data_IF_685174567887
#
_entry.id   IF_685174567887
#
_cell.length_a   1.000
_cell.length_b   1.000
_cell.length_c   1.000
_cell.angle_alpha   90.00
_cell.angle_beta   90.00
_cell.angle_gamma   90.00
#
_symmetry.space_group_name_H-M   'P 1'
#
loop_
_entity.id
_entity.type
_entity.pdbx_description
1 polymer ?
#
# COMPACT_ATOMS: atom_id res chain seq x y z
N UNK A 1 34.11 25.82 26.32
CA UNK A 1 33.19 24.71 25.57
C UNK A 1 32.23 25.15 25.26
N UNK A 2 31.99 25.73 24.43
CA UNK A 2 30.90 25.89 23.73
C UNK A 2 29.92 24.96 23.32
N UNK A 3 28.84 24.35 24.37
CA UNK A 3 28.25 22.81 23.48
C UNK A 3 27.61 23.55 22.17
N UNK A 4 27.59 22.94 21.25
CA UNK A 4 26.39 22.77 20.08
C UNK A 4 25.19 22.31 20.55
N UNK A 5 24.38 23.10 20.44
CA UNK A 5 22.63 23.31 20.10
C UNK A 5 22.44 22.23 19.04
N UNK A 6 22.99 20.30 18.72
CA UNK A 6 22.64 19.98 17.89
C UNK A 6 21.15 20.34 17.95
N UNK A 7 20.53 21.17 16.42
CA UNK A 7 19.50 21.59 15.85
C UNK A 7 18.79 19.94 15.29
N UNK A 8 18.63 19.39 15.93
CA UNK A 8 17.88 17.83 14.69
C UNK A 8 17.34 18.50 14.25
N UNK A 9 17.64 18.17 13.11
CA UNK A 9 17.29 18.86 11.52
C UNK A 9 16.06 17.60 10.79
N UNK A 10 14.82 18.26 11.08
CA UNK A 10 13.94 17.54 10.22
C UNK A 10 14.29 16.43 9.15
N UNK A 11 14.09 15.64 9.42
CA UNK A 11 14.15 14.54 7.88
C UNK A 11 15.85 13.53 8.35
N UNK A 12 16.09 14.01 9.48
CA UNK A 12 17.49 13.15 9.84
C UNK A 12 17.27 12.13 10.47
N UNK A 13 17.56 11.01 10.27
CA UNK A 13 17.74 9.74 11.79
C UNK A 13 16.99 10.06 13.52
N UNK A 14 15.97 9.45 13.48
CA UNK A 14 15.83 9.84 14.96
C UNK A 14 16.71 8.54 15.89
N UNK A 15 17.75 9.59 16.61
CA UNK A 15 18.36 8.48 17.76
C UNK A 15 18.19 7.88 18.55
N UNK A 16 16.72 8.10 19.49
CA UNK A 16 15.95 7.84 20.39
C UNK A 16 14.83 6.52 19.84
N UNK A 17 15.48 6.35 18.03
CA UNK A 17 15.07 4.81 17.69
C UNK A 17 15.84 3.70 17.68
N UNK A 18 15.66 2.06 18.21
CA UNK A 18 16.56 1.11 17.94
C UNK A 18 17.88 1.64 17.99
N UNK A 19 19.18 1.12 16.57
CA UNK A 19 20.22 1.75 16.84
C UNK A 19 20.58 2.92 15.97
N UNK A 20 20.10 3.97 16.57
CA UNK A 20 20.51 5.44 15.80
C UNK A 20 19.44 5.97 14.38
N UNK A 21 18.24 5.24 14.72
CA UNK A 21 16.94 5.16 13.86
C UNK A 21 16.71 4.37 13.28
N UNK A 22 17.40 3.15 13.28
CA UNK A 22 17.48 2.09 12.34
C UNK A 22 16.79 0.59 13.19
N UNK A 23 15.77 0.09 12.74
CA UNK A 23 15.60 -1.61 13.42
C UNK A 23 15.73 -2.32 11.75
N UNK A 24 16.61 -3.18 12.18
CA UNK A 24 17.20 -4.48 11.61
C UNK A 24 15.96 -5.58 11.86
N UNK A 25 15.67 -6.67 10.69
CA UNK A 25 15.14 -7.79 11.36
C UNK A 25 16.33 -8.64 10.43
N UNK A 26 16.49 -9.67 10.70
CA UNK A 26 15.50 -10.64 12.44
C UNK A 26 16.64 -9.92 13.16
N UNK A 27 15.90 -9.77 14.02
CA UNK A 27 16.71 -10.01 15.58
C UNK A 27 16.67 -10.95 16.18
N UNK A 28 17.45 -11.58 17.66
CA UNK A 28 17.09 -12.56 18.36
C UNK A 28 15.19 -13.08 18.76
N UNK A 29 15.05 -11.77 18.85
CA UNK A 29 13.63 -11.94 19.35
C UNK A 29 12.02 -11.85 18.01
N UNK A 30 12.96 -11.49 16.94
CA UNK A 30 12.04 -11.50 15.82
C UNK A 30 13.07 -12.35 14.80
N UNK A 31 12.42 -13.51 14.16
CA UNK A 31 13.22 -14.25 13.05
C UNK A 31 11.83 -13.98 11.59
N UNK A 32 11.35 -12.97 11.78
CA UNK A 32 10.70 -12.24 10.57
C UNK A 32 12.00 -11.59 9.50
N UNK A 33 11.50 -12.37 8.12
CA UNK A 33 12.15 -11.64 7.41
C UNK A 33 11.68 -10.28 6.29
N UNK A 34 10.52 -9.81 6.55
CA UNK A 34 9.85 -8.87 5.91
C UNK A 34 8.78 -8.32 6.58
N UNK A 35 8.62 -6.43 7.00
CA UNK A 35 7.81 -5.56 7.12
C UNK A 35 6.69 -5.49 6.33
N UNK A 36 5.84 -5.58 5.90
CA UNK A 36 4.60 -5.57 5.27
C UNK A 36 3.60 -4.57 5.19
N UNK A 37 3.51 -4.05 6.82
CA UNK A 37 2.79 -2.56 7.13
C UNK A 37 3.30 -2.28 8.03
N UNK A 38 3.01 -1.05 8.57
CA UNK A 38 3.14 -0.05 10.25
C UNK A 38 2.10 0.75 10.21
N UNK A 39 1.95 0.70 11.91
CA UNK A 39 0.88 1.61 12.29
C UNK A 39 1.15 2.09 12.95
N UNK A 40 1.95 3.72 13.32
CA UNK A 40 1.88 4.25 14.58
C UNK A 40 0.58 4.24 15.32
N UNK A 41 0.72 4.07 16.63
CA UNK A 41 -0.31 4.08 17.82
C UNK A 41 -0.10 5.74 18.34
N UNK A 42 -0.95 6.14 18.96
CA UNK A 42 -1.56 7.45 19.66
C UNK A 42 -0.49 7.25 20.89
N UNK A 43 0.02 6.42 21.73
CA UNK A 43 1.00 6.02 22.29
C UNK A 43 2.54 6.11 22.21
N UNK A 44 2.47 6.24 20.70
CA UNK A 44 3.89 6.48 20.27
C UNK A 44 4.97 5.22 19.95
N UNK A 45 3.98 4.09 20.13
CA UNK A 45 4.36 2.38 19.91
C UNK A 45 3.97 2.55 18.25
N UNK A 46 4.54 1.43 17.79
CA UNK A 46 4.40 0.57 16.35
C UNK A 46 3.41 -0.35 16.74
N UNK A 47 2.59 -0.64 15.86
CA UNK A 47 2.55 -2.15 15.59
C UNK A 47 3.01 -2.45 14.17
N UNK A 48 3.30 -3.76 14.20
CA UNK A 48 4.43 -3.86 12.79
C UNK A 48 3.16 -5.73 11.94
N UNK A 49 2.51 -5.86 10.94
CA UNK A 49 2.34 -7.03 10.45
C UNK A 49 3.61 -7.22 9.47
N UNK A 50 3.99 -8.42 9.88
CA UNK A 50 5.15 -8.69 9.07
C UNK A 50 5.11 -10.75 8.43
N UNK A 51 5.96 -11.08 7.17
CA UNK A 51 6.08 -12.19 6.94
C UNK A 51 7.13 -13.03 7.86
N UNK A 52 6.84 -14.41 8.14
CA UNK A 52 7.40 -14.92 9.10
C UNK A 52 8.04 -15.71 8.30
N UNK A 53 9.70 -16.19 9.00
CA UNK A 53 10.64 -17.56 8.49
C UNK A 53 9.42 -18.76 9.19
N UNK A 54 8.64 -20.08 8.38
CA UNK A 54 8.57 -21.27 9.09
C UNK A 54 7.76 -21.81 8.10
N UNK A 55 7.03 -22.85 8.64
CA UNK A 55 6.15 -23.97 8.18
C UNK A 55 4.95 -23.37 7.78
N UNK A 56 4.26 -23.45 6.75
CA UNK A 56 3.08 -22.86 6.49
C UNK A 56 3.58 -20.84 6.13
N UNK A 57 4.97 -20.49 6.52
CA UNK A 57 5.37 -19.26 6.24
C UNK A 57 4.06 -18.03 6.90
N UNK A 58 3.90 -18.12 8.53
CA UNK A 58 2.83 -17.73 8.76
C UNK A 58 3.16 -16.10 9.09
N UNK A 59 1.80 -15.18 9.19
CA UNK A 59 2.17 -13.77 8.66
C UNK A 59 2.16 -13.29 10.70
N UNK A 60 2.81 -12.61 11.30
CA UNK A 60 3.47 -12.15 12.86
C UNK A 60 2.82 -10.50 12.46
N UNK A 61 2.33 -10.28 14.14
CA UNK A 61 1.58 -9.26 14.20
C UNK A 61 2.69 -8.87 15.79
N UNK A 62 3.58 -7.96 15.80
CA UNK A 62 4.35 -7.27 16.67
C UNK A 62 3.65 -5.92 16.94
N UNK A 63 3.52 -5.78 18.78
CA UNK A 63 4.15 -4.55 19.08
C UNK A 63 5.63 -3.71 19.55
N UNK A 64 5.62 -2.61 19.46
CA UNK A 64 7.54 -1.91 19.62
C UNK A 64 7.11 -0.90 20.27
N UNK A 65 7.39 -0.73 21.51
CA UNK A 65 7.87 0.53 22.56
C UNK A 65 8.46 1.67 21.48
N UNK A 66 8.36 3.15 22.36
CA UNK A 66 8.82 3.94 21.59
C UNK A 66 9.94 4.26 21.28
N UNK A 67 10.89 3.29 21.98
CA UNK A 67 12.14 3.58 21.42
C UNK A 67 12.91 2.37 20.62
N UNK A 68 11.82 1.67 19.94
CA UNK A 68 11.80 0.58 18.87
C UNK A 68 12.22 -1.27 19.82
N UNK A 69 11.83 -0.97 20.69
CA UNK A 69 12.30 -2.58 21.60
C UNK A 69 10.58 -3.40 21.39
N UNK A 70 10.65 -4.19 21.64
CA UNK A 70 9.30 -5.02 21.71
C UNK A 70 8.30 -4.83 22.61
N UNK A 71 7.25 -4.71 22.37
CA UNK A 71 6.21 -5.13 23.76
C UNK A 71 6.27 -6.70 24.07
N UNK A 72 6.54 -6.97 25.45
CA UNK A 72 6.83 -8.35 25.46
C UNK A 72 4.90 -8.74 26.06
N UNK A 73 4.52 -7.53 26.11
CA UNK A 73 2.94 -8.44 27.35
C UNK A 73 1.97 -8.14 25.69
N UNK A 74 2.63 -8.16 24.40
CA UNK A 74 2.03 -8.42 23.79
C UNK A 74 1.47 -8.82 23.62
N UNK A 75 0.26 -10.18 22.88
CA UNK A 75 -0.28 -11.43 22.52
C UNK A 75 -0.20 -12.67 23.83
N UNK A 76 0.12 -11.90 25.10
CA UNK A 76 -0.23 -12.40 26.39
C UNK A 76 0.97 -13.59 26.82
N UNK A 77 1.66 -14.63 25.36
CA UNK A 77 2.42 -15.40 25.10
C UNK A 77 3.97 -14.87 25.75
N UNK A 78 4.32 -13.58 26.24
CA UNK A 78 5.26 -13.15 26.88
C UNK A 78 6.41 -13.51 25.49
N UNK A 79 6.16 -12.96 24.69
CA UNK A 79 7.02 -13.03 23.19
C UNK A 79 6.91 -11.98 22.36
N UNK A 80 5.96 -11.19 22.45
CA UNK A 80 5.30 -9.64 21.68
C UNK A 80 5.17 -9.79 20.43
N UNK A 81 5.02 -11.37 20.12
CA UNK A 81 4.80 -11.66 18.90
C UNK A 81 3.49 -12.97 18.35
N UNK A 82 2.49 -12.52 17.82
CA UNK A 82 1.43 -12.94 17.20
C UNK A 82 1.35 -13.67 16.21
N UNK A 83 1.47 -14.83 15.86
CA UNK A 83 1.57 -15.54 14.45
C UNK A 83 0.34 -16.18 14.19
N UNK A 84 0.15 -15.94 12.84
CA UNK A 84 -1.14 -16.54 12.13
C UNK A 84 -0.88 -17.32 10.84
N UNK A 85 -1.79 -18.58 10.94
CA UNK A 85 -1.09 -18.86 9.38
C UNK A 85 -3.00 -19.79 9.07
N UNK A 86 -2.74 -20.20 7.50
CA UNK A 86 -3.89 -21.15 7.03
C UNK A 86 -3.36 -22.07 6.63
N UNK A 87 -3.50 -23.15 6.97
CA UNK A 87 -3.00 -24.76 6.45
C UNK A 87 -3.36 -24.76 4.27
N UNK A 88 -2.20 -24.55 4.17
CA UNK A 88 -2.23 -24.48 2.40
C UNK A 88 -2.77 -23.57 1.63
N UNK A 89 -2.25 -22.54 2.74
CA UNK A 89 -2.59 -21.17 1.86
C UNK A 89 -1.03 -20.33 2.79
N UNK A 90 -0.59 -19.14 1.95
CA UNK A 90 0.43 -18.42 2.27
C UNK A 90 -0.20 -17.21 1.92
N UNK A 91 0.15 -16.07 3.34
CA UNK A 91 -0.63 -15.12 3.92
C UNK A 91 0.53 -13.79 3.14
N UNK A 92 -0.23 -12.87 3.48
CA UNK A 92 0.43 -11.39 2.67
C UNK A 92 -0.22 -10.44 3.57
N UNK A 93 0.96 -9.11 4.57
CA UNK A 93 -0.34 -8.50 5.27
C UNK A 93 -0.05 -7.13 4.22
N UNK A 94 -1.09 -6.77 3.86
CA UNK A 94 -1.41 -5.53 3.21
C UNK A 94 -1.82 -4.01 3.56
N UNK A 95 -1.86 -4.75 4.81
CA UNK A 95 -2.45 -3.46 5.43
C UNK A 95 -2.71 -3.78 7.42
N UNK A 96 -2.60 -2.60 7.89
CA UNK A 96 -3.16 -2.45 9.72
C UNK A 96 -3.58 -1.58 9.95
N UNK A 97 -4.68 -1.32 10.58
CA UNK A 97 -5.69 -0.32 10.95
C UNK A 97 -6.36 -1.02 12.50
N UNK A 98 -5.87 0.33 13.42
CA UNK A 98 -6.75 0.96 14.68
C UNK A 98 -8.06 0.89 14.14
N UNK A 99 -8.81 -0.23 15.28
CA UNK A 99 -10.07 0.22 15.21
C UNK A 99 -11.06 1.17 16.24
N UNK A 100 -11.88 1.62 16.24
CA UNK A 100 -12.45 2.76 17.06
C UNK A 100 -12.38 1.59 18.94
N UNK A 101 -12.66 0.86 18.91
CA UNK A 101 -12.76 -0.15 20.04
C UNK A 101 -11.24 -0.53 20.67
N UNK A 102 -10.59 0.43 20.17
CA UNK A 102 -8.99 -0.12 20.20
C UNK A 102 -8.32 -1.71 20.13
N UNK A 103 -9.34 -2.51 19.45
CA UNK A 103 -9.12 -3.64 18.61
C UNK A 103 -7.48 -2.82 17.31
N UNK A 104 -7.62 -4.08 16.77
CA UNK A 104 -6.40 -4.04 15.31
C UNK A 104 -7.38 -4.44 14.42
N UNK A 105 -7.38 -3.93 12.97
CA UNK A 105 -7.85 -5.37 11.93
C UNK A 105 -6.22 -5.37 10.79
N UNK A 106 -6.33 -6.64 10.76
CA UNK A 106 -4.81 -6.96 9.36
C UNK A 106 -6.00 -7.41 8.17
N UNK A 107 -5.31 -6.57 7.23
CA UNK A 107 -6.12 -7.01 5.99
C UNK A 107 -4.84 -7.54 5.25
N UNK A 108 -5.44 -8.53 4.15
CA UNK A 108 -4.26 -8.94 3.28
C UNK A 108 -4.71 -10.03 2.16
N UNK A 109 -3.93 -10.32 1.58
CA UNK A 109 -4.08 -11.32 0.35
C UNK A 109 -3.95 -12.71 0.66
N UNK A 110 -4.17 -13.76 0.51
CA UNK A 110 -4.00 -15.14 0.21
C UNK A 110 -3.97 -15.64 -0.85
N UNK A 111 -2.64 -16.11 -1.21
CA UNK A 111 -2.69 -17.44 -2.28
C UNK A 111 -2.79 -19.23 -1.48
N UNK A 112 -3.01 -19.97 -2.42
CA UNK A 112 -3.27 -21.39 -1.56
C UNK A 112 -2.02 -21.93 -2.42
N UNK A 113 -1.43 -23.00 -1.73
CA UNK A 113 0.07 -23.67 -2.49
C UNK A 113 0.06 -23.76 -3.30
N UNK A 114 -0.66 -24.58 -3.96
CA UNK A 114 -0.91 -24.84 -5.73
C UNK A 114 -1.11 -24.08 -6.73
N UNK A 115 -1.20 -22.57 -6.12
CA UNK A 115 -1.14 -21.55 -6.90
C UNK A 115 -3.00 -21.25 -7.76
N UNK A 116 -3.63 -22.34 -7.41
CA UNK A 116 -5.03 -22.10 -8.33
C UNK A 116 -5.59 -21.05 -7.71
N UNK A 117 -5.47 -20.81 -6.71
CA UNK A 117 -6.92 -19.96 -5.64
C UNK A 117 -6.34 -19.34 -4.86
N UNK A 118 -6.92 -18.23 -4.76
CA UNK A 118 -6.85 -17.01 -3.48
C UNK A 118 -7.91 -16.27 -3.34
N UNK A 119 -7.54 -15.05 -2.88
CA UNK A 119 -8.32 -14.30 -2.55
C UNK A 119 -7.83 -12.94 -1.15
N UNK A 120 -8.52 -12.17 -0.57
CA UNK A 120 -8.73 -11.34 0.43
C UNK A 120 -8.79 -12.49 1.60
N UNK A 121 -8.20 -11.46 2.61
CA UNK A 121 -8.30 -11.76 3.86
C UNK A 121 -8.39 -10.79 5.16
N UNK A 122 -9.29 -10.71 5.99
CA UNK A 122 -9.20 -9.81 7.05
C UNK A 122 -9.16 -10.97 8.31
N UNK A 123 -8.42 -9.97 9.66
CA UNK A 123 -8.35 -10.61 10.82
C UNK A 123 -8.46 -9.47 11.62
N UNK A 124 -9.27 -9.74 12.68
CA UNK A 124 -9.45 -9.23 13.87
C UNK A 124 -9.11 -9.62 15.17
N UNK A 125 -8.21 -8.24 15.95
CA UNK A 125 -7.55 -8.57 17.22
C UNK A 125 -8.04 -7.68 18.44
N UNK A 126 -8.06 -8.11 19.48
CA UNK A 126 -7.89 -6.94 20.77
C UNK A 126 -6.85 -6.63 20.79
N UNK A 127 -6.42 -5.32 21.86
CA UNK A 127 -6.20 -4.18 21.93
C UNK A 127 -4.44 -4.75 22.37
N UNK A 128 -4.51 -6.17 22.87
CA UNK A 128 -3.33 -6.83 23.79
C UNK A 128 -2.89 -7.55 22.71
N UNK A 129 -3.37 -8.10 21.42
CA UNK A 129 -2.99 -9.05 20.32
C UNK A 129 -3.46 -10.68 20.07
N UNK A 130 -4.62 -10.41 21.19
CA UNK A 130 -5.90 -11.94 21.05
C UNK A 130 -6.35 -11.70 20.01
N UNK A 131 -6.46 -13.08 19.04
CA UNK A 131 -7.59 -13.33 18.09
C UNK A 131 -8.86 -13.04 18.42
N UNK A 132 -9.85 -11.95 18.25
CA UNK A 132 -10.97 -11.75 18.41
C UNK A 132 -11.84 -12.79 17.25
N UNK A 133 -12.24 -13.98 18.20
CA UNK A 133 -13.07 -15.02 17.63
C UNK A 133 -14.24 -14.84 17.48
N UNK A 134 -15.00 -13.48 17.63
CA UNK A 134 -16.29 -13.43 17.34
C UNK A 134 -16.50 -12.27 15.69
N UNK A 135 -15.25 -12.09 15.48
CA UNK A 135 -15.09 -11.17 13.94
C UNK A 135 -15.28 -12.90 13.14
N UNK A 136 -16.17 -12.64 12.18
CA UNK A 136 -16.24 -13.43 10.91
C UNK A 136 -16.43 -14.94 11.28
N UNK A 137 -15.47 -15.88 10.58
CA UNK A 137 -15.25 -17.37 10.99
C UNK A 137 -14.20 -17.48 11.98
N UNK A 138 -14.36 -17.28 13.21
CA UNK A 138 -13.35 -17.63 14.58
C UNK A 138 -12.01 -16.72 14.12
N UNK A 139 -12.37 -15.40 14.13
CA UNK A 139 -11.52 -13.85 13.77
C UNK A 139 -11.05 -13.86 12.57
N UNK A 140 -11.38 -15.02 11.45
CA UNK A 140 -11.07 -14.87 10.22
C UNK A 140 -12.20 -14.81 9.10
N UNK A 141 -12.26 -13.53 8.37
CA UNK A 141 -12.92 -13.78 6.87
C UNK A 141 -11.98 -13.83 5.87
N UNK A 142 -12.64 -14.69 5.10
CA UNK A 142 -12.14 -14.98 3.96
C UNK A 142 -12.82 -14.39 2.40
N UNK A 143 -12.68 -13.66 1.99
CA UNK A 143 -12.64 -13.17 0.71
C UNK A 143 -12.66 -14.05 -0.71
N UNK A 144 -13.20 -14.93 -1.06
CA UNK A 144 -11.97 -15.45 -2.29
C UNK A 144 -12.39 -14.70 -3.87
N UNK A 145 -10.90 -14.59 -4.38
CA UNK A 145 -11.73 -13.86 -5.79
C UNK A 145 -12.27 -15.13 -6.36
N UNK A 146 -11.96 -16.30 -6.98
CA UNK A 146 -12.50 -17.48 -7.53
C UNK A 146 -13.76 -18.42 -6.31
N UNK A 147 -15.21 -18.34 -6.72
CA UNK A 147 -15.53 -19.42 -5.65
C UNK A 147 -15.01 -20.81 -6.03
N UNK A 148 -14.79 -21.89 -5.15
CA UNK A 148 -15.13 -22.79 -5.73
C UNK A 148 -16.04 -22.98 -6.68
N UNK A 149 -16.73 -23.30 -7.67
CA UNK A 149 -17.25 -23.89 -8.34
C UNK A 149 -17.51 -25.66 -7.80
N UNK A 150 -18.25 -25.39 -7.31
CA UNK A 150 -19.03 -26.91 -6.68
C UNK A 150 -18.78 -27.44 -8.24
N UNK A 151 -18.12 -28.78 -8.33
CA UNK A 151 -17.62 -29.84 -9.54
C UNK A 151 -18.97 -29.50 -10.15
N UNK A 152 -19.47 -29.60 -11.35
CA UNK A 152 -19.58 -30.22 -12.16
C UNK A 152 -18.82 -30.19 -13.64
N UNK A 153 -19.36 -32.19 -13.57
CA UNK A 153 -18.09 -32.83 -14.57
C UNK A 153 -17.35 -32.57 -15.79
N UNK A 154 -16.22 -32.74 -15.43
CA UNK A 154 -15.03 -33.04 -16.61
C UNK A 154 -15.66 -33.41 -17.74
N UNK A 155 -15.22 -32.70 -18.76
CA UNK A 155 -14.93 -33.57 -20.09
C UNK A 155 -13.40 -32.91 -21.04
N UNK A 156 -12.76 -33.56 -21.19
CA UNK A 156 -11.26 -33.60 -21.41
C UNK A 156 -11.01 -33.14 -22.93
N UNK A 157 -10.72 -32.25 -23.16
CA UNK A 157 -10.23 -31.61 -23.93
C UNK A 157 -8.97 -31.67 -24.51
N UNK A 158 -8.47 -32.41 -25.29
CA UNK A 158 -7.04 -32.83 -25.83
C UNK A 158 -5.88 -31.70 -26.19
N UNK A 159 -4.89 -31.50 -25.66
CA UNK A 159 -3.61 -30.51 -25.67
C UNK A 159 -3.24 -30.91 -27.22
N UNK A 160 -3.43 -29.47 -28.00
CA UNK A 160 -3.12 -29.38 -29.41
C UNK A 160 -1.27 -27.86 -29.06
N UNK A 161 -0.68 -28.49 -29.07
CA UNK A 161 0.45 -27.23 -29.35
C UNK A 161 0.46 -26.94 -30.37
N UNK A 162 0.36 -25.61 -30.63
CA UNK A 162 0.53 -24.36 -31.60
C UNK A 162 1.75 -22.91 -30.84
N UNK A 163 2.88 -23.15 -30.97
CA UNK A 163 4.05 -22.38 -30.63
C UNK A 163 3.34 -20.82 -30.68
N UNK A 164 2.88 -19.78 -29.77
CA UNK A 164 3.56 -18.86 -29.52
C UNK A 164 3.44 -18.11 -27.88
N UNK A 165 4.64 -17.88 -27.92
CA UNK A 165 5.16 -17.42 -25.90
C UNK A 165 4.18 -16.48 -25.67
N UNK A 166 3.05 -16.29 -25.17
CA UNK A 166 2.20 -15.43 -24.07
C UNK A 166 2.32 -16.99 -23.02
N UNK A 167 3.60 -16.90 -21.96
CA UNK A 167 3.71 -17.02 -20.91
C UNK A 167 2.69 -16.77 -19.69
N UNK A 168 1.46 -17.94 -20.10
CA UNK A 168 0.43 -17.61 -19.10
C UNK A 168 1.03 -18.42 -17.72
N UNK A 169 2.06 -17.95 -17.18
CA UNK A 169 2.29 -17.99 -15.58
C UNK A 169 1.66 -16.66 -14.90
N UNK A 170 1.38 -17.81 -13.64
CA UNK A 170 0.28 -16.98 -13.02
C UNK A 170 0.60 -15.61 -12.18
N UNK A 171 -0.63 -14.78 -12.79
CA UNK A 171 -0.10 -13.36 -11.91
C UNK A 171 0.17 -13.54 -10.76
N UNK A 172 1.52 -13.31 -10.74
CA UNK A 172 1.89 -12.88 -9.01
C UNK A 172 1.67 -11.56 -8.89
N UNK A 173 1.01 -11.87 -7.65
CA UNK A 173 0.55 -10.22 -7.39
C UNK A 173 1.56 -9.27 -6.79
N UNK A 174 2.24 -8.44 -8.07
CA UNK A 174 3.07 -7.52 -7.39
C UNK A 174 2.24 -6.52 -7.03
N UNK A 175 2.78 -6.06 -6.02
CA UNK A 175 1.73 -5.13 -4.50
C UNK A 175 1.26 -4.15 -5.21
N UNK A 176 -0.05 -4.37 -4.66
CA UNK A 176 -0.69 -3.27 -4.18
C UNK A 176 0.04 -2.02 -3.68
N UNK A 177 0.93 -1.28 -4.02
CA UNK A 177 1.72 -0.39 -3.45
C UNK A 177 0.92 1.19 -3.06
N UNK A 178 -0.58 0.78 -2.47
CA UNK A 178 -1.59 1.95 -2.09
C UNK A 178 -2.30 1.38 -1.09
N UNK A 179 -3.01 1.78 0.25
CA UNK A 179 -4.15 1.48 0.82
C UNK A 179 -5.27 0.76 0.12
N UNK A 180 -5.48 -0.55 0.15
CA UNK A 180 -6.07 -1.44 -0.80
C UNK A 180 -7.51 -1.66 0.05
N UNK A 181 -7.38 -0.58 1.56
CA UNK A 181 -9.05 -1.21 1.96
C UNK A 181 -8.56 0.47 2.88
N UNK A 182 -10.08 0.90 3.26
CA UNK A 182 -9.89 1.73 4.28
C UNK A 182 -11.16 1.57 5.07
N UNK A 183 -10.84 1.40 6.34
CA UNK A 183 -11.83 2.12 7.45
C UNK A 183 -12.65 2.96 7.29
N UNK A 184 -13.91 3.01 7.50
CA UNK A 184 -14.60 4.31 7.40
C UNK A 184 -14.72 4.88 9.06
N UNK A 185 -15.38 6.13 9.30
CA UNK A 185 -15.56 6.92 10.77
C UNK A 185 -16.53 5.66 11.80
N UNK A 186 -17.87 5.22 10.88
CA UNK A 186 -18.96 4.41 11.45
C UNK A 186 -18.28 2.96 11.37
N UNK A 187 -17.22 2.57 11.53
CA UNK A 187 -16.66 1.26 11.51
C UNK A 187 -16.27 0.32 10.57
N UNK A 188 -17.41 0.77 9.49
CA UNK A 188 -17.39 0.44 7.86
C UNK A 188 -15.87 -0.06 7.20
N UNK A 189 -15.64 -0.92 6.48
CA UNK A 189 -13.96 -1.24 5.59
C UNK A 189 -14.90 -1.32 4.34
N UNK A 190 -14.36 -0.04 3.55
CA UNK A 190 -14.48 -0.20 2.19
C UNK A 190 -12.92 -1.04 1.39
N UNK A 191 -13.34 -1.80 0.09
CA UNK A 191 -11.81 -2.47 -0.09
C UNK A 191 -11.97 -2.70 -1.60
N UNK A 192 -11.48 -1.87 -1.93
CA UNK A 192 -10.41 -2.74 -4.21
C UNK A 192 -10.92 -4.55 -3.91
N UNK A 193 -11.82 -4.56 -4.77
CA UNK A 193 -11.66 -6.40 -5.25
C UNK A 193 -11.72 -6.67 -6.43
N UNK A 194 -11.27 -7.68 -6.79
CA UNK A 194 -11.82 -8.48 -8.25
C UNK A 194 -12.81 -9.05 -8.15
N UNK A 195 -13.78 -9.28 -9.04
CA UNK A 195 -15.15 -10.03 -9.26
C UNK A 195 -14.87 -10.33 -10.34
N UNK A 196 -15.39 -11.67 -10.32
CA UNK A 196 -15.65 -12.87 -11.96
C UNK A 196 -16.88 -13.00 -12.02
N UNK A 197 -17.64 -12.38 -12.42
CA UNK A 197 -18.96 -12.64 -13.40
C UNK A 197 -19.03 -14.23 -13.57
N UNK A 198 -20.40 -15.06 -13.65
CA UNK A 198 -21.12 -15.72 -14.22
C UNK A 198 -20.55 -15.84 -16.09
N UNK A 199 -20.98 -14.65 -16.36
CA UNK A 199 -20.23 -14.26 -17.70
C UNK A 199 -19.83 -13.17 -17.89
N UNK A 200 -19.07 -13.34 -18.99
CA UNK A 200 -18.36 -11.80 -19.21
C UNK A 200 -16.86 -11.87 -18.87
N UNK A 201 -16.48 -10.61 -18.60
CA UNK A 201 -15.41 -9.99 -18.04
C UNK A 201 -14.86 -9.90 -16.98
N UNK A 202 -14.15 -10.29 -16.18
CA UNK A 202 -13.17 -9.64 -14.77
C UNK A 202 -13.65 -8.28 -14.65
N UNK A 203 -14.37 -8.30 -13.57
CA UNK A 203 -14.81 -6.68 -12.99
C UNK A 203 -13.79 -6.35 -12.00
N UNK A 204 -13.49 -4.73 -11.64
CA UNK A 204 -12.70 -3.95 -10.61
C UNK A 204 -13.67 -3.68 -10.25
N UNK A 205 -13.79 -4.13 -8.56
CA UNK A 205 -15.05 -3.54 -7.57
C UNK A 205 -14.87 -2.82 -6.59
N UNK A 206 -15.19 -1.97 -6.31
CA UNK A 206 -15.44 -1.43 -4.42
C UNK A 206 -16.56 -2.14 -4.02
N UNK A 207 -15.62 -3.17 -2.69
CA UNK A 207 -16.56 -3.64 -1.54
C UNK A 207 -16.83 -3.09 -0.75
N UNK A 208 -17.91 -2.99 0.09
CA UNK A 208 -18.17 -2.69 1.60
C UNK A 208 -18.42 -3.34 2.89
N UNK A 209 -18.13 -3.54 3.54
CA UNK A 209 -17.86 -4.82 4.67
C UNK A 209 -18.29 -3.69 5.77
N UNK A 210 -19.37 -4.32 6.75
CA UNK A 210 -19.58 -4.12 8.52
C UNK A 210 -18.57 -4.55 9.16
N UNK A 211 -18.85 -3.51 10.15
CA UNK A 211 -17.73 -3.99 11.01
C UNK A 211 -17.10 -5.25 11.76
N UNK A 212 -18.62 -6.15 11.42
CA UNK A 212 -18.03 -7.50 11.57
C UNK A 212 -17.86 -8.29 10.89
N UNK A 213 -17.32 -8.02 9.45
CA UNK A 213 -16.46 -8.37 8.70
C UNK A 213 -17.56 -9.28 7.31
N UNK A 214 -18.86 -8.72 7.56
CA UNK A 214 -20.44 -9.51 7.14
C UNK A 214 -20.49 -7.90 5.50
N UNK A 215 -21.07 -8.65 4.72
CA UNK A 215 -21.15 -7.32 3.96
C UNK A 215 -21.95 -6.65 3.80
N UNK A 216 -21.98 -5.32 3.37
CA UNK A 216 -22.69 -4.35 3.54
C UNK A 216 -23.80 -4.31 2.61
N UNK A 217 -25.00 -4.89 2.62
CA UNK A 217 -25.90 -4.65 1.32
C UNK A 217 -26.37 -3.57 1.21
N UNK A 218 -26.54 -2.06 2.04
CA UNK A 218 -26.65 -0.76 1.85
C UNK A 218 -26.11 -0.20 0.97
N UNK A 219 -25.00 -1.02 0.42
CA UNK A 219 -23.50 0.00 -0.58
C UNK A 219 -24.60 -0.62 -1.77
N UNK A 220 -24.49 0.08 -2.71
CA UNK A 220 -25.18 0.18 -4.14
C UNK A 220 -26.15 -1.07 -4.17
N UNK A 221 -27.25 -1.40 -2.99
CA UNK A 221 -28.07 -2.71 -2.91
C UNK A 221 -26.88 -3.64 -2.58
N UNK A 222 -26.22 -4.33 -2.91
CA UNK A 222 -25.54 -5.24 -3.31
C UNK A 222 -23.86 -5.64 -2.43
N UNK A 223 -23.97 -4.70 -1.63
CA UNK A 223 -22.70 -4.82 -0.68
C UNK A 223 -21.38 -3.98 -1.72
N UNK A 224 -21.17 -4.02 -3.21
CA UNK A 224 -20.19 -3.87 -4.00
C UNK A 224 -20.86 -2.67 -5.10
N UNK A 225 -19.93 -2.12 -5.67
CA UNK A 225 -20.09 -1.39 -6.80
C UNK A 225 -19.40 -1.79 -8.12
N UNK A 226 -19.09 -1.99 -8.65
CA UNK A 226 -18.47 -1.73 -9.76
C UNK A 226 -17.83 -0.33 -10.85
N UNK A 227 -16.46 -0.74 -10.74
CA UNK A 227 -16.09 0.39 -11.39
C UNK A 227 -15.63 0.62 -13.03
N UNK A 228 -16.16 2.03 -13.52
CA UNK A 228 -16.46 1.84 -14.90
C UNK A 228 -15.65 2.73 -15.26
N UNK A 229 -14.93 3.12 -16.05
CA UNK A 229 -14.30 3.91 -16.74
C UNK A 229 -14.78 4.45 -18.07
N UNK A 230 -16.04 5.21 -17.97
CA UNK A 230 -17.09 5.77 -18.95
C UNK A 230 -16.38 6.98 -19.98
N UNK A 231 -16.91 6.59 -21.20
CA UNK A 231 -16.05 7.39 -21.93
C UNK A 231 -14.64 7.61 -22.23
N UNK A 232 -13.89 6.65 -21.56
CA UNK A 232 -12.29 6.63 -21.41
C UNK A 232 -11.72 4.64 -22.29
N UNK A 233 -11.38 4.92 -23.31
CA UNK A 233 -11.14 3.67 -24.26
C UNK A 233 -9.80 3.22 -23.19
N UNK A 234 -9.87 1.44 -23.06
CA UNK A 234 -9.11 0.98 -22.57
C UNK A 234 -8.99 -0.55 -23.24
N UNK A 235 -8.47 -1.37 -23.27
CA UNK A 235 -8.13 -2.70 -23.24
C UNK A 235 -8.02 -3.48 -21.86
N UNK A 236 -7.41 -2.88 -20.74
CA UNK A 236 -7.16 -2.96 -19.21
C UNK A 236 -7.26 -1.96 -18.64
N UNK A 237 -7.85 -2.03 -17.26
CA UNK A 237 -7.39 -0.79 -16.17
C UNK A 237 -7.61 -1.80 -14.77
N UNK A 238 -6.78 -1.11 -13.84
CA UNK A 238 -6.41 -1.62 -12.49
C UNK A 238 -7.01 -0.30 -11.63
N UNK A 239 -7.40 -0.93 -10.37
CA UNK A 239 -7.86 -0.29 -9.28
C UNK A 239 -6.69 -0.49 -8.30
N UNK A 240 -5.46 0.42 -7.53
CA UNK A 240 -4.79 0.11 -7.03
C UNK A 240 -4.51 0.77 -5.35
N UNK A 241 -5.49 1.54 -5.35
CA UNK A 241 -5.68 2.63 -4.08
C UNK A 241 -7.03 3.09 -3.50
N UNK A 242 -7.37 3.24 -2.48
CA UNK A 242 -8.70 3.38 -2.06
C UNK A 242 -8.56 4.83 -1.19
N UNK A 243 -9.68 5.82 -1.04
CA UNK A 243 -9.41 6.71 0.04
C UNK A 243 -10.92 6.68 0.42
N UNK A 244 -11.30 7.66 1.54
CA UNK A 244 -12.55 8.12 1.81
C UNK A 244 -12.45 9.47 2.58
N UNK A 245 -13.21 10.15 1.86
CA UNK A 245 -13.76 10.84 2.59
C UNK A 245 -14.58 11.51 3.36
N UNK A 246 -14.05 12.80 4.40
CA UNK A 246 -15.17 12.61 5.61
C UNK A 246 -16.70 12.63 5.52
N UNK A 247 -17.07 12.73 4.39
CA UNK A 247 -18.46 12.67 4.47
C UNK A 247 -18.96 11.25 3.87
N UNK A 248 -17.83 10.12 4.32
CA UNK A 248 -18.59 8.64 3.53
C UNK A 248 -17.97 8.58 2.00
N UNK A 249 -18.31 9.65 1.48
CA UNK A 249 -18.18 8.75 -0.14
C UNK A 249 -16.11 8.58 -0.44
N UNK A 250 -16.53 7.39 -1.24
CA UNK A 250 -15.08 6.77 -1.86
C UNK A 250 -14.25 7.52 -2.82
N UNK A 251 -13.18 7.40 -2.84
CA UNK A 251 -12.46 7.92 -4.26
C UNK A 251 -11.64 6.23 -4.21
N UNK A 252 -11.48 5.83 -5.77
CA UNK A 252 -10.35 4.79 -6.09
C UNK A 252 -9.29 5.46 -7.59
N UNK A 253 -8.32 5.31 -7.09
CA UNK A 253 -7.16 5.62 -7.63
C UNK A 253 -6.40 4.17 -8.14
N UNK A 254 -6.03 4.14 -9.49
CA UNK A 254 -5.58 3.41 -10.64
C UNK A 254 -5.17 3.61 -11.66
N UNK A 255 -4.77 2.59 -12.59
CA UNK A 255 -4.43 3.20 -14.04
C UNK A 255 -5.10 2.37 -14.95
N UNK A 256 -5.18 2.86 -16.27
CA UNK A 256 -5.61 1.89 -17.76
C UNK A 256 -4.99 2.65 -18.82
N UNK A 257 -4.73 1.00 -19.82
CA UNK A 257 -4.01 1.31 -20.94
C UNK A 257 -4.73 0.35 -22.17
N UNK A 258 -4.55 0.99 -23.19
CA UNK A 258 -4.87 0.86 -24.78
C UNK A 258 -4.05 0.95 -25.24
N UNK A 259 -3.56 -0.41 -26.67
CA UNK A 259 -2.69 -0.79 -27.09
C UNK A 259 -2.85 0.12 -28.50
N UNK A 260 -4.03 0.29 -29.19
CA UNK A 260 -4.12 0.92 -30.56
C UNK A 260 -5.39 1.80 -30.50
N UNK A 261 -5.32 3.46 -30.35
CA UNK A 261 -4.33 3.86 -30.55
C UNK A 261 -3.77 3.98 -29.34
N UNK A 262 -2.05 4.08 -29.40
CA UNK A 262 -1.73 3.66 -27.20
C UNK A 262 -2.09 4.84 -26.44
N UNK A 263 -2.89 4.41 -25.62
CA UNK A 263 -2.78 5.64 -24.83
C UNK A 263 -3.29 5.10 -23.00
N UNK A 264 -2.18 5.17 -21.98
CA UNK A 264 -2.31 5.04 -20.94
C UNK A 264 -3.03 6.51 -20.12
N UNK A 265 -3.02 6.04 -19.01
CA UNK A 265 -3.20 6.85 -18.08
C UNK A 265 -3.64 6.21 -16.55
N UNK A 266 -3.68 7.82 -15.73
CA UNK A 266 -4.11 7.22 -14.28
C UNK A 266 -5.84 8.28 -14.01
N UNK A 267 -6.62 7.37 -13.73
CA UNK A 267 -8.05 7.98 -13.22
C UNK A 267 -7.99 7.68 -11.41
N UNK A 268 -8.90 8.67 -11.53
CA UNK A 268 -9.34 8.92 -9.91
C UNK A 268 -11.13 9.04 -9.85
N UNK A 269 -11.92 7.96 -9.81
CA UNK A 269 -13.23 7.96 -9.13
C UNK A 269 -13.75 7.87 -8.50
N UNK A 270 -15.13 8.47 -7.98
CA UNK A 270 -15.47 8.92 -6.47
C UNK A 270 -16.91 7.96 -7.34
N UNK A 271 -17.02 7.18 -6.01
CA UNK A 271 -18.77 7.22 -5.38
C UNK A 271 -19.27 7.43 -4.20
N UNK A 272 -20.56 7.55 -4.27
CA UNK A 272 -21.21 8.76 -2.61
C UNK A 272 -20.95 7.24 -1.91
N UNK A 273 -21.84 7.98 -0.79
CA UNK A 273 -21.42 7.19 0.82
C UNK A 273 -22.78 5.87 0.73
N UNK A 274 -23.43 5.69 -0.13
CA UNK A 274 -24.24 4.60 -1.36
C UNK A 274 -23.68 3.92 -1.98
N UNK A 275 -22.44 3.75 -2.16
CA UNK A 275 -21.70 3.25 -3.46
C UNK A 275 -22.45 3.76 -5.10
N UNK A 276 -23.23 4.73 -5.33
CA UNK A 276 -23.54 5.27 -6.72
C UNK A 276 -22.11 6.17 -7.05
N UNK A 277 -21.76 6.25 -8.74
CA UNK A 277 -20.62 7.21 -9.02
C UNK A 277 -21.35 8.58 -8.74
N UNK A 278 -20.40 9.00 -7.87
CA UNK A 278 -20.70 10.75 -7.20
C UNK A 278 -20.59 11.38 -9.21
N UNK A 279 -21.28 12.14 -9.63
CA UNK A 279 -21.49 12.83 -10.95
C UNK A 279 -21.21 14.59 -10.43
N UNK A 280 -20.61 14.84 -9.10
CA UNK A 280 -20.52 15.91 -8.57
C UNK A 280 -19.05 15.72 -8.81
N UNK A 281 -18.20 14.59 -8.89
CA UNK A 281 -17.13 14.94 -8.68
C UNK A 281 -16.47 14.58 -10.48
N UNK A 282 -16.19 16.37 -10.59
CA UNK A 282 -16.01 16.61 -12.03
C UNK A 282 -16.22 15.52 -13.07
N UNK A 283 -18.15 15.20 -13.44
CA UNK A 283 -18.52 14.40 -14.01
C UNK A 283 -18.06 12.49 -13.39
N UNK A 284 -17.39 12.43 -12.43
CA UNK A 284 -17.46 10.59 -11.79
C UNK A 284 -15.98 10.23 -11.59
N UNK A 285 -15.16 11.01 -12.91
CA UNK A 285 -13.87 10.26 -13.01
C UNK A 285 -12.92 11.26 -13.71
N UNK A 286 -11.74 11.25 -13.05
CA UNK A 286 -10.63 12.48 -13.37
C UNK A 286 -9.51 11.57 -13.93
N UNK A 287 -8.95 12.17 -14.79
CA UNK A 287 -7.23 11.36 -15.85
C UNK A 287 -6.99 12.11 -15.65
N UNK A 288 -5.31 11.39 -15.64
CA UNK A 288 -4.43 12.19 -16.27
C UNK A 288 -3.77 10.96 -17.11
N UNK A 289 -3.91 11.70 -18.89
CA UNK A 289 -3.49 10.87 -19.63
C UNK A 289 -1.90 10.94 -19.94
N UNK A 290 -1.24 9.57 -20.39
CA UNK A 290 0.69 9.75 -20.78
C UNK A 290 0.47 8.66 -21.77
N UNK A 291 1.74 9.11 -23.01
CA UNK A 291 1.98 8.46 -24.22
C UNK A 291 2.42 6.90 -23.25
N UNK A 292 3.28 7.08 -22.36
CA UNK A 292 4.22 6.00 -21.86
C UNK A 292 3.66 5.67 -20.76
N UNK A 293 4.62 4.49 -19.64
CA UNK A 293 3.63 4.04 -18.65
C UNK A 293 3.34 5.15 -17.74
N UNK A 294 2.48 5.14 -16.74
CA UNK A 294 2.20 5.98 -15.56
C UNK A 294 1.17 5.12 -15.08
N UNK A 295 1.68 4.83 -13.41
CA UNK A 295 0.69 4.66 -12.30
C UNK A 295 0.30 5.27 -11.15
N UNK A 296 -0.90 5.12 -10.29
CA UNK A 296 -0.59 5.96 -9.47
C UNK A 296 -1.22 4.57 -8.16
N UNK A 297 -0.19 4.99 -7.57
CA UNK A 297 0.28 3.84 -6.35
C UNK A 297 -0.46 4.40 -5.02
N UNK A 298 -0.62 5.30 -4.98
CA UNK A 298 -1.37 5.71 -3.79
C UNK A 298 -2.16 7.02 -3.47
N UNK A 299 -2.94 7.49 -2.71
CA UNK A 299 -4.06 8.19 -2.54
C UNK A 299 -4.38 7.93 -1.21
N UNK A 300 -4.70 9.89 -0.83
CA UNK A 300 -4.52 10.29 0.13
C UNK A 300 -5.81 11.39 0.59
N UNK A 301 -6.19 11.68 1.28
CA UNK A 301 -7.50 13.14 1.49
C UNK A 301 -7.28 13.58 2.54
N UNK A 302 -6.91 14.77 2.60
CA UNK A 302 -6.49 15.71 3.86
C UNK A 302 -7.70 16.11 4.66
N UNK A 303 -8.00 16.01 5.45
CA UNK A 303 -8.47 16.30 6.46
C UNK A 303 -9.25 17.93 6.51
N UNK A 304 -8.35 18.73 6.40
CA UNK A 304 -8.89 19.73 6.87
C UNK A 304 -10.01 20.69 5.74
N UNK A 305 -9.60 19.90 4.20
CA UNK A 305 -10.03 20.66 3.23
C UNK A 305 -10.59 19.62 2.16
N UNK A 306 -10.31 18.36 2.56
CA UNK A 306 -10.87 17.23 1.85
C UNK A 306 -9.82 17.34 0.51
N UNK A 307 -8.65 18.13 0.39
CA UNK A 307 -8.24 17.94 -0.78
C UNK A 307 -7.55 16.26 -1.30
N UNK A 308 -7.58 16.08 -2.49
CA UNK A 308 -7.03 14.25 -2.54
C UNK A 308 -5.40 14.48 -3.25
N UNK A 309 -4.70 13.77 -2.22
CA UNK A 309 -3.66 13.77 -3.14
C UNK A 309 -3.52 12.20 -3.48
N UNK A 310 -2.59 12.20 -5.07
CA UNK A 310 -2.28 11.28 -5.71
C UNK A 310 -0.77 10.84 -6.01
N UNK A 311 -0.30 10.07 -5.67
CA UNK A 311 1.14 9.95 -6.20
C UNK A 311 1.51 8.66 -6.52
N UNK A 312 2.75 8.58 -7.40
CA UNK A 312 2.96 6.88 -8.13
C UNK A 312 4.03 7.61 -9.21
N UNK A 313 4.31 6.01 -10.39
CA UNK A 313 5.33 7.07 -11.52
C UNK A 313 4.86 7.77 -12.84
N UNK A 314 5.50 8.14 -13.56
CA UNK A 314 5.50 8.11 -14.85
C UNK A 314 6.79 7.87 -15.72
N UNK A 315 6.73 7.13 -16.43
CA UNK A 315 7.88 6.89 -17.43
C UNK A 315 7.94 8.03 -18.44
N UNK A 316 8.99 8.38 -19.00
CA UNK A 316 9.66 9.53 -19.97
C UNK A 316 10.81 9.85 -20.29
N UNK A 317 10.65 9.38 -21.74
CA UNK A 317 12.31 9.41 -22.34
C UNK A 317 12.73 8.44 -21.55
N UNK A 318 12.29 7.28 -21.48
CA UNK A 318 12.91 6.05 -21.10
C UNK A 318 13.63 6.01 -19.60
N UNK A 319 13.49 7.23 -19.08
CA UNK A 319 13.64 7.37 -17.06
C UNK A 319 12.49 7.24 -16.31
N UNK A 320 11.95 6.80 -15.39
CA UNK A 320 11.09 7.38 -14.30
C UNK A 320 11.26 8.71 -13.11
N UNK A 321 10.17 9.07 -13.11
CA UNK A 321 9.96 10.36 -12.90
C UNK A 321 9.13 10.22 -11.67
N UNK A 322 8.94 10.69 -10.46
CA UNK A 322 7.51 10.85 -9.29
C UNK A 322 6.58 11.30 -10.10
N UNK A 323 5.40 10.48 -10.11
CA UNK A 323 4.16 11.37 -10.09
C UNK A 323 3.22 12.07 -8.87
N UNK A 324 2.91 13.11 -8.83
CA UNK A 324 2.37 13.58 -7.67
C UNK A 324 1.59 14.75 -8.62
N UNK A 325 0.08 14.54 -7.89
CA UNK A 325 -1.00 15.66 -8.07
C UNK A 325 -2.16 15.55 -7.12
N UNK A 326 -2.76 16.90 -7.51
CA UNK A 326 -3.74 17.23 -6.20
C UNK A 326 -4.97 17.37 -6.53
N UNK A 327 -5.95 16.97 -6.25
CA UNK A 327 -7.48 17.49 -6.58
C UNK A 327 -7.93 17.89 -5.72
N UNK A 328 -8.62 18.97 -5.68
CA UNK A 328 -9.97 19.68 -4.91
C UNK A 328 -10.83 18.36 -4.39
N UNK A 329 -11.50 18.79 -3.16
CA UNK A 329 -12.48 17.68 -2.56
C UNK A 329 -13.82 17.72 -3.98
N UNK A 330 -14.04 18.51 -4.36
CA UNK A 330 -14.91 18.29 -5.88
C UNK A 330 -13.74 17.63 -7.10
N UNK A 331 -12.94 17.47 -7.27
CA UNK A 331 -12.28 16.69 -8.53
C UNK A 331 -11.69 17.78 -9.34
N UNK A 332 -11.73 18.70 -9.37
CA UNK A 332 -10.46 19.77 -9.87
C UNK A 332 -9.27 19.70 -9.81
N UNK A 333 -8.34 20.03 -10.64
CA UNK A 333 -6.99 19.85 -9.87
C UNK A 333 -6.98 20.93 -9.44
N UNK A 334 -6.41 21.05 -8.30
CA UNK A 334 -5.59 22.31 -7.48
C UNK A 334 -4.81 23.28 -8.17
N UNK A 335 -4.89 23.95 -8.12
CA UNK A 335 -4.33 25.98 -8.87
C UNK A 335 -3.45 25.86 -7.90
N UNK A 336 -3.27 25.88 -6.69
CA UNK A 336 -2.37 26.51 -5.69
C UNK A 336 -1.01 25.25 -5.67
N UNK A 337 -1.55 23.75 -5.71
CA UNK A 337 -0.25 22.92 -6.51
C UNK A 337 -0.32 22.70 -7.47
N UNK A 338 1.52 23.15 -8.18
CA UNK A 338 1.67 22.88 -8.94
C UNK A 338 0.97 23.73 -10.52
N UNK A 339 0.26 25.01 -10.36
CA UNK A 339 -0.72 25.66 -10.85
C UNK A 339 -1.80 24.64 -11.82
N UNK A 340 -2.28 23.34 -11.09
CA UNK A 340 -2.86 22.58 -11.65
C UNK A 340 -2.29 21.61 -12.73
N UNK A 341 -1.13 21.46 -12.60
CA UNK A 341 -0.78 20.38 -13.62
C UNK A 341 0.09 19.08 -12.65
N UNK A 342 -0.39 17.91 -12.99
CA UNK A 342 0.65 17.53 -12.88
C UNK A 342 2.55 17.39 -12.35
N UNK A 343 2.56 17.45 -11.15
CA UNK A 343 4.24 17.71 -10.79
C UNK A 343 5.04 16.20 -11.26
N UNK A 344 5.66 15.69 -11.73
CA UNK A 344 6.94 14.96 -12.32
C UNK A 344 8.03 15.47 -11.61
N UNK A 345 8.04 14.71 -10.76
CA UNK A 345 9.54 14.54 -9.59
C UNK A 345 10.79 13.96 -10.20
N UNK A 346 12.16 14.72 -10.27
CA UNK A 346 13.45 13.85 -10.66
C UNK A 346 14.33 14.18 -9.74
N UNK A 347 14.06 13.22 -8.28
CA UNK A 347 15.19 13.99 -7.38
C UNK A 347 16.48 13.33 -7.70
N UNK A 348 16.53 12.45 -8.39
CA UNK A 348 17.89 11.05 -8.44
C UNK A 348 17.60 10.64 -9.68
N UNK A 349 19.15 11.01 -10.15
CA UNK A 349 18.94 10.01 -11.77
C UNK A 349 19.11 8.95 -12.19
N UNK A 350 18.71 8.38 -11.33
CA UNK A 350 18.74 6.90 -11.33
C UNK A 350 16.62 6.67 -11.83
N UNK A 351 16.11 7.66 -11.81
CA UNK A 351 14.60 7.71 -11.22
C UNK A 351 14.03 7.17 -10.30
N UNK A 352 12.90 7.60 -10.08
CA UNK A 352 11.93 7.13 -8.78
C UNK A 352 10.60 7.10 -9.07
N UNK A 353 9.85 5.94 -7.95
CA UNK A 353 8.80 5.90 -8.06
C UNK A 353 8.14 5.96 -6.54
N UNK A 354 6.78 6.87 -6.35
CA UNK A 354 6.54 7.43 -4.93
C UNK A 354 5.41 6.32 -5.07
N UNK A 355 5.43 5.27 -3.52
CA UNK A 355 4.86 4.32 -3.11
C UNK A 355 3.72 4.59 -2.05
N UNK A 356 4.46 5.56 -1.60
CA UNK A 356 3.37 5.83 0.03
C UNK A 356 3.18 7.09 0.24
N UNK A 357 2.06 7.76 0.48
CA UNK A 357 2.17 9.41 0.72
C UNK A 357 1.51 9.81 2.22
N UNK A 358 1.64 10.60 2.96
CA UNK A 358 1.20 11.06 4.18
C UNK A 358 1.02 12.53 3.98
N UNK A 359 0.24 13.37 4.75
CA UNK A 359 -0.01 14.55 5.35
C UNK A 359 0.73 15.04 6.44
N UNK A 360 1.58 16.01 6.85
CA UNK A 360 1.36 16.70 8.09
C UNK A 360 0.50 18.05 8.12
N UNK A 361 0.44 18.10 9.36
CA UNK A 361 -0.60 19.40 9.98
C UNK A 361 -0.82 20.63 9.71
N UNK A 362 0.49 20.74 8.71
CA UNK A 362 0.92 22.40 8.19
C UNK A 362 0.89 22.05 7.00
N UNK A 363 0.06 20.91 6.52
CA UNK A 363 -0.25 20.75 5.09
C UNK A 363 0.76 20.29 4.16
N UNK A 364 2.12 20.11 4.38
CA UNK A 364 3.47 19.15 3.81
C UNK A 364 3.33 18.07 2.96
N UNK A 365 3.22 17.40 2.06
CA UNK A 365 3.35 16.01 1.82
C UNK A 365 5.03 15.45 1.71
N UNK A 366 4.45 13.94 2.51
CA UNK A 366 5.22 13.28 2.67
C UNK A 366 5.51 12.36 1.10
N UNK A 367 6.19 12.34 0.69
CA UNK A 367 6.15 10.95 -0.25
C UNK A 367 7.44 10.11 0.09
N UNK A 368 7.81 8.39 0.16
CA UNK A 368 8.14 7.78 0.32
C UNK A 368 8.21 6.53 -0.73
N UNK A 369 9.25 6.07 -1.19
CA UNK A 369 9.28 5.49 -2.22
C UNK A 369 10.40 4.53 -2.87
N UNK A 370 10.46 4.36 -3.92
CA UNK A 370 12.41 3.22 -4.01
C UNK A 370 12.87 3.98 -5.19
N UNK A 371 13.92 4.31 -5.65
CA UNK A 371 14.52 4.33 -6.54
C UNK A 371 15.28 3.33 -8.03
N UNK A 372 15.04 3.83 -9.10
CA UNK A 372 16.03 3.00 -10.10
C UNK A 372 14.12 2.26 -10.79
N UNK A 373 14.80 1.07 -11.65
CA UNK A 373 14.61 0.77 -12.99
C UNK A 373 14.44 2.28 -14.17
N UNK A 374 15.30 2.70 -13.99
CA UNK A 374 16.11 3.35 -15.37
C UNK A 374 17.22 2.80 -15.80
N UNK A 375 17.55 3.01 -17.01
CA UNK A 375 18.52 2.35 -18.01
C UNK A 375 20.15 2.31 -17.88
N UNK A 376 20.29 2.60 -15.71
CA UNK A 376 22.01 3.09 -16.49
C UNK A 376 22.42 2.13 -14.94
N UNK A 377 21.41 2.26 -14.00
CA UNK A 377 21.89 1.48 -12.75
C UNK A 377 21.00 0.48 -11.65
N UNK A 378 21.03 -0.77 -11.37
CA UNK A 378 19.90 -1.87 -10.79
C UNK A 378 19.93 -1.52 -9.37
N UNK A 379 21.07 -0.20 -8.91
CA UNK A 379 20.65 0.11 -7.64
C UNK A 379 19.16 0.67 -7.05
N UNK A 380 18.83 -0.06 -6.03
CA UNK A 380 17.45 0.26 -5.56
C UNK A 380 17.41 0.42 -4.09
N UNK A 381 17.55 1.81 -3.68
CA UNK A 381 17.34 2.68 -2.31
C UNK A 381 16.26 2.79 -1.97
N UNK A 382 15.96 3.21 -0.45
CA UNK A 382 15.16 4.14 -0.21
C UNK A 382 14.63 5.26 0.04
N UNK A 383 13.44 5.82 -0.57
CA UNK A 383 13.75 7.32 -1.05
C UNK A 383 12.36 8.17 -0.07
N UNK A 384 12.68 8.83 0.58
CA UNK A 384 11.34 9.59 1.47
C UNK A 384 11.28 11.45 1.16
N UNK A 385 10.60 12.25 0.72
CA UNK A 385 10.76 13.91 0.23
C UNK A 385 9.67 14.28 0.91
N UNK A 386 9.58 15.54 1.19
CA UNK A 386 8.76 16.46 2.05
C UNK A 386 8.38 17.68 0.86
N UNK A 387 7.39 17.65 0.49
CA UNK A 387 6.89 18.97 -0.33
C UNK A 387 6.48 19.46 0.24
N UNK A 388 5.95 20.91 -0.03
CA UNK A 388 4.92 21.83 0.30
C UNK A 388 3.91 21.54 -0.25
N UNK A 389 2.70 22.29 -0.06
CA UNK A 389 0.93 22.16 -0.03
C UNK A 389 1.24 22.78 -1.72
N UNK A 390 2.07 23.75 -1.99
CA UNK A 390 2.19 23.96 -3.08
C UNK A 390 2.95 23.00 -4.45
N UNK A 391 3.64 21.95 -4.03
CA UNK A 391 4.65 21.02 -4.64
C UNK A 391 5.65 21.40 -4.85
N UNK A 392 6.40 22.37 -4.09
CA UNK A 392 7.51 22.71 -4.31
C UNK A 392 8.29 21.55 -3.13
N UNK A 393 9.77 21.56 -3.38
CA UNK A 393 10.22 20.59 -2.27
C UNK A 393 10.69 21.14 -1.12
N UNK A 394 10.92 20.98 0.05
CA UNK A 394 11.00 21.27 1.35
C UNK A 394 12.36 21.49 1.19
N UNK A 395 13.30 22.64 0.96
CA UNK A 395 14.55 22.13 1.37
C UNK A 395 15.42 22.10 3.33
N UNK A 396 14.41 22.48 3.94
CA UNK A 396 14.05 22.07 5.59
C UNK A 396 14.44 20.83 6.04
N UNK A 397 13.92 19.91 4.72
CA UNK A 397 13.74 18.48 5.40
C UNK A 397 15.44 17.55 4.71
N UNK A 398 16.40 17.67 5.58
CA UNK A 398 17.17 16.82 5.33
C UNK A 398 18.44 17.87 4.99
N UNK A 399 18.26 19.04 4.92
CA UNK A 399 19.07 20.00 4.19
C UNK A 399 18.82 20.35 2.25
N UNK A 400 18.04 18.81 1.44
CA UNK A 400 17.80 18.76 0.50
C UNK A 400 16.82 18.57 0.09
N UNK A 401 15.81 18.41 0.95
CA UNK A 401 14.25 18.44 0.80
C UNK A 401 13.76 16.60 0.78
N UNK A 402 14.88 16.03 0.62
CA UNK A 402 14.94 14.42 0.88
C UNK A 402 15.78 13.83 1.31
N UNK A 403 15.81 12.53 1.77
CA UNK A 403 17.07 11.68 2.51
C UNK A 403 16.80 10.36 1.51
N UNK A 404 18.00 9.81 1.24
CA UNK A 404 17.84 8.84 0.96
C UNK A 404 18.40 7.53 2.00
N UNK A 405 17.93 6.40 2.00
CA UNK A 405 18.38 5.40 3.01
C UNK A 405 19.32 4.50 2.00
N UNK A 406 20.26 3.93 2.12
CA UNK A 406 20.80 2.90 1.36
C UNK A 406 21.69 2.34 2.45
N UNK A 407 21.64 0.72 2.41
CA UNK A 407 22.69 -0.30 2.94
C UNK A 407 23.72 -0.70 1.72
N UNK A 408 24.91 -0.63 2.19
CA UNK A 408 25.93 -1.29 1.18
C UNK A 408 25.23 -1.94 0.66
N UNK A 409 26.24 -2.27 -0.59
CA UNK A 409 25.52 -3.61 -1.07
C UNK A 409 24.30 -4.46 -1.62
N UNK A 410 23.26 -3.82 -1.06
CA UNK A 410 22.15 -3.85 -0.48
C UNK A 410 20.83 -3.28 -1.78
N UNK A 411 19.71 -3.83 -1.83
CA UNK A 411 18.72 -3.05 -2.70
C UNK A 411 17.65 -2.50 -1.79
N UNK A 412 17.08 -1.58 -1.25
CA UNK A 412 15.73 -1.31 -0.36
C UNK A 412 14.59 -1.45 -0.88
N UNK A 413 13.67 -1.89 -0.66
CA UNK A 413 12.70 -1.61 -1.17
C UNK A 413 11.48 -0.84 -0.39
N UNK A 414 10.70 -0.21 -0.07
CA UNK A 414 9.63 0.96 0.75
C UNK A 414 8.59 0.18 0.46
N UNK A 415 7.49 -0.52 1.55
CA UNK A 415 6.96 -1.21 1.63
C UNK A 415 5.58 -0.28 2.79
N UNK A 416 6.19 0.11 3.60
CA UNK A 416 5.19 1.07 4.14
C UNK A 416 5.47 2.47 4.50
N UNK A 417 4.51 3.62 4.71
CA UNK A 417 5.56 4.75 5.21
C UNK A 417 4.09 5.40 5.98
N UNK A 418 4.33 5.67 7.59
CA UNK A 418 3.38 6.23 8.15
C UNK A 418 3.56 7.74 8.86
N UNK A 419 3.01 8.74 9.26
CA UNK A 419 3.58 9.74 10.66
C UNK A 419 3.29 9.21 11.58
N UNK A 420 3.89 9.86 12.31
CA UNK A 420 3.19 9.64 14.01
C UNK A 420 2.81 10.60 14.59
N UNK A 421 1.86 10.68 16.01
CA UNK A 421 1.40 11.90 15.94
C UNK A 421 2.29 12.76 16.97
N UNK A 422 3.53 13.07 16.65
CA UNK A 422 4.19 13.84 17.08
C UNK A 422 4.91 14.47 15.88
N UNK A 423 4.66 13.97 14.38
CA UNK A 423 5.20 14.20 13.42
C UNK A 423 6.24 13.46 12.76
N UNK A 424 6.96 12.90 13.84
CA UNK A 424 8.33 11.88 13.26
C UNK A 424 7.53 11.03 12.51
N UNK A 425 8.37 10.33 11.39
CA UNK A 425 7.75 9.61 9.89
C UNK A 425 8.58 8.30 10.14
N UNK A 426 7.64 7.47 10.36
CA UNK A 426 8.68 5.89 10.06
C UNK A 426 8.31 5.49 8.71
N UNK A 427 9.20 4.70 8.29
CA UNK A 427 9.04 4.13 6.64
C UNK A 427 9.75 2.73 7.19
N UNK A 428 9.52 1.61 6.67
CA UNK A 428 9.73 0.14 6.59
C UNK A 428 9.59 -0.23 4.90
N UNK A 429 10.51 -1.42 5.18
CA UNK A 429 10.71 -1.98 4.01
C UNK A 429 11.69 -3.24 4.31
N UNK A 430 12.13 -4.10 3.13
CA UNK A 430 13.31 -5.22 3.08
C UNK A 430 14.07 -5.04 1.92
N UNK A 431 15.28 -5.11 2.43
CA UNK A 431 16.51 -5.58 1.51
C UNK A 431 16.18 -6.78 0.57
N UNK A 432 16.85 -6.99 -0.75
CA UNK A 432 17.28 -8.60 -1.54
C UNK A 432 18.34 -7.92 -1.87
N UNK A 433 18.98 -9.26 -2.23
CA UNK A 433 20.66 -9.52 -2.93
C UNK A 433 19.98 -10.10 -3.68
N UNK A 434 21.23 -9.83 -5.08
CA UNK A 434 21.08 -11.15 -6.17
C UNK A 434 22.02 -12.77 -5.43
N UNK A 435 21.22 -13.27 -5.62
CA UNK A 435 21.41 -14.77 -5.78
C UNK A 435 22.83 -15.25 -5.97
N UNK A 436 23.92 -15.62 -4.97
CA UNK A 436 25.25 -15.67 -5.33
C UNK A 436 25.68 -16.95 -6.27
N UNK A 437 24.96 -17.91 -6.45
CA UNK A 437 24.82 -19.44 -6.86
C UNK A 437 23.52 -19.65 -7.77
N UNK A 438 24.14 -20.59 -9.06
CA UNK A 438 22.81 -20.89 -10.01
C UNK A 438 21.62 -21.27 -9.40
N UNK A 439 20.37 -21.31 -9.86
CA UNK A 439 19.95 -20.26 -10.53
C UNK A 439 20.05 -19.16 -9.48
N UNK A 440 20.75 -18.07 -10.36
CA UNK A 440 20.77 -16.37 -9.85
C UNK A 440 19.39 -15.81 -9.37
N UNK A 441 18.68 -16.30 -7.85
CA UNK A 441 17.35 -16.01 -7.55
C UNK A 441 17.68 -14.96 -6.58
N UNK A 442 17.13 -13.78 -6.90
CA UNK A 442 17.18 -13.02 -5.72
C UNK A 442 16.60 -13.42 -4.43
N UNK A 443 16.81 -13.02 -3.28
CA UNK A 443 16.07 -13.52 -2.55
C UNK A 443 16.52 -12.51 -0.75
N UNK A 444 15.57 -12.26 -0.02
CA UNK A 444 15.45 -10.98 0.70
C UNK A 444 16.23 -11.42 2.33
N UNK A 445 17.39 -10.44 2.34
CA UNK A 445 17.96 -10.70 3.55
C UNK A 445 17.56 -10.49 4.38
N UNK A 446 16.96 -8.93 4.45
CA UNK A 446 16.59 -7.87 6.35
C UNK A 446 15.21 -7.52 6.05
N UNK A 447 14.63 -6.89 7.22
CA UNK A 447 13.76 -6.60 7.12
C UNK A 447 13.98 -5.07 7.47
N UNK A 448 13.71 -3.67 7.76
CA UNK A 448 14.14 -2.36 7.95
C UNK A 448 13.29 -1.46 8.33
N UNK A 449 13.25 -1.28 9.59
CA UNK A 449 11.94 0.00 9.88
C UNK A 449 13.16 1.28 10.12
N UNK A 450 13.00 2.43 9.59
CA UNK A 450 13.39 3.69 9.89
C UNK A 450 12.89 4.78 10.46
N UNK A 451 13.35 6.07 11.44
CA UNK A 451 12.13 6.69 11.85
C UNK A 451 13.21 7.97 11.64
N UNK A 452 12.40 8.88 11.04
CA UNK A 452 13.05 10.22 10.76
C UNK A 452 12.39 11.20 11.99
N UNK A 453 13.18 12.42 11.99
CA UNK A 453 12.71 13.14 13.16
C UNK A 453 11.61 14.42 11.69
N UNK A 454 10.50 14.74 12.80
CA UNK A 454 9.51 15.50 11.91
C UNK A 454 10.00 16.97 11.49
#
# INVERSE_FOLDING_TARGET
MTQSSDTTDAGTLDPSFANGGVLRLPTPEFTGYYIQAILPLAGKELLLGMRLAGEFEPIGLAKLNEGGSIDMAFGGAGTGLVEFYLKGARLYVSQLRALSDGGWLVLGDYQTNDGRSGGKYLLRYFQDGQLDRSFGENGLRLLPVREEQREVEKKPRVPGWDDEQSSVQGRRAQGRQGAAAVQQSDGKIVWINDRYPESGPLQQIVLRLNSDGSMDDTFNGVGFAVIELKDIPYDSFYADAVAVQADGKVLVAGYYSKTSPASRGVYVTRFDATGRLDTSFNGGVVTVANSELIHANAITVRERDGAIVVIGRVSRDRHSYGLMFVLTSSGFFDFHFNRGQPLFSALLAQGQDWRRCALQADGSILASGTTGRGVVEEVTTALTARFHSDGSLDPTFNGSGFVVFDEDEQYETVEDMAVMTDGRIVVAGFTWVDGEEWPYVPYIDRGWIIRYLA
#
